data_IF_179769995003
#
_entry.id   IF_179769995003
#
_cell.length_a   1.000
_cell.length_b   1.000
_cell.length_c   1.000
_cell.angle_alpha   90.00
_cell.angle_beta   90.00
_cell.angle_gamma   90.00
#
_symmetry.space_group_name_H-M   'P 1'
#
loop_
_entity.id
_entity.type
_entity.pdbx_description
1 polymer ?
#
# COMPACT_ATOMS: atom_id res chain seq x y z
N UNK A 1 -98.70 73.88 4.18
CA UNK A 1 -97.32 73.79 5.20
C UNK A 1 -97.11 72.36 5.83
N UNK A 2 -98.58 72.09 6.18
CA UNK A 2 -97.76 71.20 6.60
C UNK A 2 -97.29 69.64 6.89
N UNK A 3 -97.24 69.21 5.25
CA UNK A 3 -96.78 68.46 4.59
C UNK A 3 -95.29 68.63 4.75
N UNK A 4 -94.57 70.04 4.41
CA UNK A 4 -93.25 70.18 4.75
C UNK A 4 -92.70 69.94 5.90
N UNK A 5 -93.73 70.65 6.82
CA UNK A 5 -93.42 69.90 8.10
C UNK A 5 -93.39 68.63 8.96
N UNK A 6 -94.23 68.03 8.55
CA UNK A 6 -94.12 66.43 8.79
C UNK A 6 -92.97 65.40 8.02
N UNK A 7 -92.76 66.11 7.12
CA UNK A 7 -92.02 65.26 6.38
C UNK A 7 -90.46 66.02 6.18
N UNK A 8 -90.21 67.12 6.81
CA UNK A 8 -88.62 67.77 6.70
C UNK A 8 -87.46 66.60 7.09
N UNK A 9 -87.88 66.04 7.88
CA UNK A 9 -86.67 64.99 8.84
C UNK A 9 -86.78 64.08 7.72
N UNK A 10 -88.03 63.67 7.07
CA UNK A 10 -87.22 62.38 5.66
C UNK A 10 -86.52 62.94 4.79
N UNK A 11 -87.08 64.25 4.38
CA UNK A 11 -86.34 64.99 3.38
C UNK A 11 -85.02 65.08 3.64
N UNK A 12 -84.40 65.85 4.75
CA UNK A 12 -83.32 66.34 5.12
C UNK A 12 -82.29 64.90 5.06
N UNK A 13 -83.19 63.43 5.97
CA UNK A 13 -82.62 62.09 6.17
C UNK A 13 -82.04 61.53 4.66
N UNK A 14 -83.06 62.05 3.63
CA UNK A 14 -82.54 61.49 2.53
C UNK A 14 -81.41 62.59 1.41
N UNK A 15 -81.48 64.05 2.24
CA UNK A 15 -80.56 64.36 1.24
C UNK A 15 -78.80 64.32 1.88
N UNK A 16 -78.68 64.07 3.10
CA UNK A 16 -77.36 63.51 3.99
C UNK A 16 -77.12 62.14 3.50
N UNK A 17 -78.40 61.24 3.06
CA UNK A 17 -78.12 60.06 2.79
C UNK A 17 -76.95 59.91 1.17
N UNK A 18 -78.07 61.05 0.46
CA UNK A 18 -77.50 61.13 -0.87
C UNK A 18 -76.43 61.64 -1.05
N UNK A 19 -75.73 62.48 -0.13
CA UNK A 19 -74.52 63.42 0.26
C UNK A 19 -73.25 62.57 0.58
N UNK A 20 -73.85 61.59 1.29
CA UNK A 20 -72.74 60.18 1.55
C UNK A 20 -72.42 59.06 1.30
N UNK A 21 -73.46 59.04 -0.01
CA UNK A 21 -73.60 57.82 -0.63
C UNK A 21 -72.41 58.14 -2.02
N UNK A 22 -72.69 59.65 -2.64
CA UNK A 22 -71.92 60.70 -3.46
C UNK A 22 -70.79 60.68 -3.12
N UNK A 23 -70.76 61.04 -1.79
CA UNK A 23 -69.16 61.21 -1.43
C UNK A 23 -68.49 59.70 -1.45
N UNK A 24 -68.83 58.75 -1.08
CA UNK A 24 -68.56 57.23 -0.46
C UNK A 24 -68.24 56.67 -2.39
N UNK A 25 -68.67 57.06 -3.66
CA UNK A 25 -68.32 56.59 -5.11
C UNK A 25 -67.14 57.95 -5.16
N UNK A 26 -66.97 59.03 -5.14
CA UNK A 26 -66.29 60.00 -5.37
C UNK A 26 -64.39 59.06 -4.51
N UNK A 27 -64.95 58.85 -3.48
CA UNK A 27 -63.63 58.20 -2.59
C UNK A 27 -62.85 56.89 -3.08
N UNK A 28 -64.38 55.99 -3.43
CA UNK A 28 -63.69 55.08 -3.96
C UNK A 28 -63.13 55.08 -5.53
N UNK A 29 -63.75 56.15 -6.37
CA UNK A 29 -62.90 56.23 -7.80
C UNK A 29 -61.56 56.68 -7.77
N UNK A 30 -61.04 58.24 -6.59
CA UNK A 30 -59.83 58.23 -6.10
C UNK A 30 -59.08 57.11 -5.82
N UNK A 31 -59.55 56.13 -5.05
CA UNK A 31 -58.71 54.80 -4.51
C UNK A 31 -58.37 54.14 -5.75
N UNK A 32 -58.70 54.02 -6.20
CA UNK A 32 -58.63 53.37 -7.90
C UNK A 32 -57.37 54.18 -8.57
N UNK A 33 -57.60 55.35 -8.51
CA UNK A 33 -56.40 56.63 -9.61
C UNK A 33 -55.17 56.35 -8.43
N UNK A 34 -55.54 55.97 -7.18
CA UNK A 34 -53.65 56.51 -6.62
C UNK A 34 -53.22 54.87 -6.34
N UNK A 35 -54.42 53.70 -6.75
CA UNK A 35 -53.84 52.32 -6.78
C UNK A 35 -52.86 52.32 -8.39
N UNK A 36 -53.25 52.57 -9.12
CA UNK A 36 -52.18 52.42 -10.50
C UNK A 36 -51.27 53.62 -10.54
N UNK A 37 -51.27 54.62 -9.77
CA UNK A 37 -50.11 55.09 -9.57
C UNK A 37 -48.86 54.78 -8.45
N UNK A 38 -49.55 53.59 -7.51
CA UNK A 38 -48.44 52.81 -6.95
C UNK A 38 -48.07 51.73 -7.49
N UNK A 39 -49.09 51.01 -8.87
CA UNK A 39 -48.72 50.20 -9.47
C UNK A 39 -47.32 50.22 -10.42
N UNK A 40 -47.65 51.82 -11.02
CA UNK A 40 -46.73 52.11 -11.62
C UNK A 40 -45.46 52.80 -11.38
N UNK A 41 -45.73 52.99 -9.90
CA UNK A 41 -44.49 52.95 -8.77
C UNK A 41 -43.49 51.88 -8.69
N UNK A 42 -44.36 50.65 -8.67
CA UNK A 42 -44.01 49.69 -8.81
C UNK A 42 -43.41 48.89 -9.66
N UNK A 43 -43.58 49.26 -10.98
CA UNK A 43 -42.58 49.00 -12.37
C UNK A 43 -41.39 49.80 -12.28
N UNK A 44 -41.50 50.98 -11.54
CA UNK A 44 -40.05 51.61 -11.38
C UNK A 44 -39.35 51.27 -10.39
N UNK A 45 -39.23 50.42 -9.46
CA UNK A 45 -38.56 49.62 -8.35
C UNK A 45 -37.80 49.19 -9.01
N UNK A 46 -36.66 49.42 -8.89
CA UNK A 46 -35.13 48.89 -9.25
C UNK A 46 -35.08 47.70 -9.54
N UNK A 47 -34.10 46.99 -10.30
CA UNK A 47 -34.35 45.27 -10.36
C UNK A 47 -33.89 45.10 -8.46
N UNK A 48 -34.78 43.81 -7.83
CA UNK A 48 -34.35 43.44 -6.96
C UNK A 48 -33.13 43.07 -7.48
N UNK A 49 -31.61 43.28 -6.52
CA UNK A 49 -30.72 43.13 -6.37
C UNK A 49 -30.38 42.00 -5.70
N UNK A 50 -30.28 40.87 -6.10
CA UNK A 50 -30.24 39.77 -5.88
C UNK A 50 -28.99 39.97 -4.67
N UNK A 51 -29.18 40.00 -3.65
CA UNK A 51 -28.46 40.08 -2.17
C UNK A 51 -27.68 38.96 -2.38
N UNK A 52 -26.29 39.28 -2.57
CA UNK A 52 -25.71 37.99 -2.92
C UNK A 52 -25.50 37.04 -1.38
N UNK A 53 -25.80 36.23 -1.53
CA UNK A 53 -26.01 35.42 0.13
C UNK A 53 -24.62 35.17 0.43
N UNK A 54 -23.13 35.33 0.29
CA UNK A 54 -22.11 35.38 0.24
C UNK A 54 -21.49 36.81 0.85
N UNK A 55 -22.55 37.69 0.92
CA UNK A 55 -21.77 39.12 1.70
C UNK A 55 -22.31 38.93 3.30
N UNK A 56 -20.72 38.54 4.05
CA UNK A 56 -20.81 38.68 4.88
C UNK A 56 -21.37 38.73 6.32
N UNK A 57 -22.72 39.25 6.26
CA UNK A 57 -23.88 38.54 7.23
C UNK A 57 -24.00 36.90 7.35
N UNK A 58 -23.49 36.60 6.42
CA UNK A 58 -23.75 34.72 6.56
C UNK A 58 -22.84 33.87 7.48
N UNK A 59 -21.48 35.10 7.85
CA UNK A 59 -20.85 34.32 8.93
C UNK A 59 -21.29 34.22 10.06
N UNK A 60 -21.79 35.17 10.21
CA UNK A 60 -22.91 35.51 12.09
C UNK A 60 -23.55 34.52 11.90
N UNK A 61 -24.99 34.68 10.68
CA UNK A 61 -25.81 33.74 11.07
C UNK A 61 -25.29 32.12 11.08
N UNK A 62 -24.35 31.43 10.45
CA UNK A 62 -23.48 30.26 10.39
C UNK A 62 -23.04 30.25 11.55
N UNK A 63 -22.48 30.77 11.92
CA UNK A 63 -21.89 30.72 13.32
C UNK A 63 -23.25 30.57 14.41
N UNK A 64 -24.03 31.22 14.55
CA UNK A 64 -25.46 31.02 15.20
C UNK A 64 -26.13 29.42 14.81
N UNK A 65 -25.92 29.15 14.00
CA UNK A 65 -26.66 27.48 13.34
C UNK A 65 -25.76 27.02 14.42
N UNK A 66 -24.13 26.90 13.70
CA UNK A 66 -23.73 26.12 14.04
C UNK A 66 -23.43 25.92 15.18
N UNK A 67 -23.71 26.90 16.41
CA UNK A 67 -24.12 26.92 17.81
C UNK A 67 -25.40 26.43 18.34
N UNK A 68 -25.89 26.29 17.55
CA UNK A 68 -27.53 25.93 18.09
C UNK A 68 -27.80 24.63 18.10
N UNK A 69 -26.75 23.62 16.67
CA UNK A 69 -26.43 22.39 16.44
C UNK A 69 -25.25 21.89 16.40
N UNK A 70 -24.79 22.07 17.35
CA UNK A 70 -22.72 21.67 17.68
C UNK A 70 -22.56 20.27 16.73
N UNK A 71 -21.96 20.29 15.65
CA UNK A 71 -21.51 19.02 15.12
C UNK A 71 -21.03 18.14 15.77
N UNK A 72 -21.77 17.05 15.87
CA UNK A 72 -20.62 15.96 16.83
C UNK A 72 -19.76 15.69 15.89
N UNK A 73 -18.69 16.28 16.69
CA UNK A 73 -17.01 15.68 15.77
C UNK A 73 -17.64 14.08 16.16
N UNK A 74 -17.32 13.21 15.58
CA UNK A 74 -16.33 12.06 15.82
C UNK A 74 -14.71 12.01 15.26
N UNK A 75 -14.74 11.95 17.01
CA UNK A 75 -13.29 11.29 17.40
C UNK A 75 -12.57 10.16 17.12
N UNK A 76 -13.72 9.40 17.26
CA UNK A 76 -13.45 8.07 16.91
C UNK A 76 -13.23 7.30 15.19
N UNK A 77 -14.04 7.33 14.23
CA UNK A 77 -13.65 7.25 13.20
C UNK A 77 -12.55 7.47 12.49
N UNK A 78 -12.13 6.69 11.49
CA UNK A 78 -10.99 6.95 10.81
C UNK A 78 -10.59 7.87 10.20
N UNK A 79 -11.87 8.67 9.86
CA UNK A 79 -11.74 9.89 9.04
C UNK A 79 -12.41 11.59 9.68
N UNK A 80 -11.38 11.47 11.16
CA UNK A 80 -11.51 12.14 11.85
C UNK A 80 -10.73 13.80 11.86
N UNK A 81 -11.46 14.66 10.81
CA UNK A 81 -10.76 15.68 10.12
C UNK A 81 -10.19 16.58 10.83
N UNK A 82 -10.15 16.57 12.13
CA UNK A 82 -9.09 17.98 12.68
C UNK A 82 -7.88 17.74 13.45
N UNK A 83 -7.70 16.49 13.72
CA UNK A 83 -6.26 16.21 14.00
C UNK A 83 -5.39 15.57 12.86
N UNK A 84 -5.61 15.74 12.35
CA UNK A 84 -5.10 15.18 10.35
C UNK A 84 -5.90 15.67 9.47
N UNK A 85 -6.01 17.43 9.20
CA UNK A 85 -6.67 17.98 8.14
C UNK A 85 -6.34 17.20 6.91
N UNK A 86 -7.38 16.90 6.49
CA UNK A 86 -6.68 16.42 4.92
C UNK A 86 -5.85 17.16 4.08
N UNK A 87 -5.01 17.20 3.63
CA UNK A 87 -3.93 17.96 3.38
C UNK A 87 -4.69 18.24 1.66
N UNK A 88 -5.36 19.15 1.56
CA UNK A 88 -5.92 19.70 0.33
C UNK A 88 -4.54 19.88 -0.35
N UNK A 89 -4.25 19.37 -1.01
CA UNK A 89 -2.45 18.93 -1.70
C UNK A 89 -2.97 19.59 -3.51
N UNK A 90 -2.41 20.63 -3.19
CA UNK A 90 -2.35 21.13 -4.65
C UNK A 90 -1.09 20.30 -5.51
N UNK A 91 -1.85 19.99 -7.09
CA UNK A 91 -1.51 19.67 -7.99
C UNK A 91 -1.07 20.13 -8.59
N UNK A 92 1.15 20.02 -8.66
CA UNK A 92 1.55 20.20 -9.43
C UNK A 92 1.64 21.24 -11.08
N UNK A 93 0.70 19.98 -11.23
CA UNK A 93 0.09 20.54 -12.91
C UNK A 93 -0.42 21.50 -13.00
N UNK A 94 -1.65 21.47 -12.10
CA UNK A 94 -2.88 21.55 -12.88
C UNK A 94 -3.00 23.04 -11.77
N UNK A 95 -2.51 22.99 -10.63
CA UNK A 95 -2.86 24.26 -9.03
C UNK A 95 -3.94 23.17 -8.99
N UNK A 96 -4.64 22.51 -8.86
CA UNK A 96 -6.16 22.02 -8.57
C UNK A 96 -5.67 21.52 -7.42
N UNK A 97 -6.89 21.56 -6.32
CA UNK A 97 -6.82 21.36 -4.97
C UNK A 97 -7.74 20.30 -4.68
N UNK A 98 -6.75 18.60 -4.82
CA UNK A 98 -7.33 17.65 -4.40
C UNK A 98 -7.23 17.09 -2.86
N UNK A 99 -8.39 16.02 -2.18
CA UNK A 99 -8.02 15.61 -1.25
C UNK A 99 -7.20 14.77 -0.81
N UNK A 100 -6.25 14.78 -0.02
CA UNK A 100 -5.14 13.65 0.27
C UNK A 100 -5.62 12.41 0.16
N UNK A 101 -6.89 11.42 0.36
CA UNK A 101 -6.72 9.76 -0.37
C UNK A 101 -6.67 10.15 -2.14
N UNK A 102 -6.59 11.24 -2.92
CA UNK A 102 -6.53 11.33 -4.38
C UNK A 102 -5.71 11.99 -4.28
N UNK A 103 -4.46 12.05 -3.65
CA UNK A 103 -3.31 12.92 -3.65
C UNK A 103 -2.34 12.52 -2.90
N UNK A 104 -1.64 11.18 -3.29
CA UNK A 104 -0.59 10.63 -2.60
C UNK A 104 0.21 9.42 -2.27
N UNK A 105 0.98 8.30 -1.75
CA UNK A 105 1.39 7.58 -2.00
C UNK A 105 0.24 6.24 -2.01
N UNK A 106 -1.05 6.52 -1.44
CA UNK A 106 -2.15 5.33 -1.52
C UNK A 106 -3.04 5.34 -3.20
N UNK A 107 -2.37 6.61 -3.69
CA UNK A 107 -3.20 6.81 -5.00
C UNK A 107 -2.11 5.83 -6.24
N UNK A 108 -1.11 5.73 -5.52
CA UNK A 108 -0.70 4.73 -6.57
C UNK A 108 -1.01 3.54 -7.26
N UNK A 109 -0.82 2.80 -8.57
CA UNK A 109 -1.51 1.73 -8.82
C UNK A 109 -0.35 1.22 -9.62
N UNK A 110 -0.38 -0.49 -8.89
CA UNK A 110 0.83 -0.95 -9.46
C UNK A 110 0.37 -1.69 -10.60
N UNK A 111 1.25 -1.92 -11.56
CA UNK A 111 0.82 -2.57 -13.12
C UNK A 111 1.22 -3.73 -12.92
N UNK A 112 2.21 -3.71 -12.75
CA UNK A 112 3.18 -5.26 -12.38
C UNK A 112 4.26 -5.59 -11.71
N UNK A 113 4.77 -6.79 -11.15
CA UNK A 113 5.14 -7.28 -9.67
C UNK A 113 6.18 -8.48 -10.49
N UNK A 114 7.38 -8.20 -10.59
CA UNK A 114 8.00 -9.37 -11.68
C UNK A 114 8.94 -9.65 -10.29
N UNK A 115 9.43 -11.29 -10.23
CA UNK A 115 10.41 -11.69 -9.54
C UNK A 115 11.68 -11.61 -10.05
N UNK A 116 12.54 -11.37 -9.16
CA UNK A 116 14.39 -11.06 -9.72
C UNK A 116 14.49 -12.17 -8.71
N UNK A 117 14.97 -13.39 -9.51
CA UNK A 117 15.30 -14.65 -8.73
C UNK A 117 17.02 -14.43 -8.96
N UNK A 118 17.75 -15.53 -7.87
CA UNK A 118 19.30 -15.98 -8.67
C UNK A 118 18.82 -17.22 -9.33
N UNK A 119 19.71 -17.84 -10.20
CA UNK A 119 19.62 -19.07 -10.83
C UNK A 119 20.78 -19.63 -10.86
N UNK A 120 21.20 -20.89 -10.54
CA UNK A 120 22.62 -21.87 -10.28
C UNK A 120 21.88 -22.84 -10.89
N UNK A 121 22.72 -23.29 -11.87
CA UNK A 121 22.77 -24.78 -12.87
C UNK A 121 24.49 -25.01 -12.50
N UNK A 122 24.53 -26.56 -12.89
CA UNK A 122 25.44 -26.86 -12.70
C UNK A 122 26.32 -27.83 -13.93
N UNK A 123 27.42 -27.74 -14.31
CA UNK A 123 28.30 -29.02 -15.25
C UNK A 123 28.75 -28.88 -15.27
N UNK A 124 29.35 -30.38 -15.11
CA UNK A 124 30.86 -31.33 -15.74
C UNK A 124 31.21 -30.97 -16.98
N UNK A 125 32.79 -30.56 -17.30
CA UNK A 125 33.00 -30.73 -18.54
C UNK A 125 34.59 -31.17 -18.27
N UNK A 126 34.83 -32.63 -19.12
CA UNK A 126 35.73 -33.13 -18.92
C UNK A 126 36.67 -32.63 -20.22
N UNK A 127 37.72 -32.41 -20.08
CA UNK A 127 38.79 -32.04 -21.12
C UNK A 127 40.31 -32.58 -20.74
N UNK A 128 40.69 -33.47 -21.96
CA UNK A 128 41.90 -33.73 -21.79
C UNK A 128 42.30 -34.59 -20.41
N UNK A 129 41.37 -35.72 -19.92
CA UNK A 129 41.45 -36.13 -18.92
C UNK A 129 41.41 -35.28 -17.69
N UNK A 130 41.02 -33.95 -17.34
CA UNK A 130 40.86 -33.33 -17.00
C UNK A 130 39.32 -32.72 -16.56
N UNK A 131 38.53 -33.13 -15.24
CA UNK A 131 37.27 -33.00 -14.87
C UNK A 131 37.11 -32.16 -14.26
N UNK A 132 36.44 -30.76 -15.36
CA UNK A 132 36.29 -29.66 -14.29
C UNK A 132 34.54 -29.36 -14.04
N UNK A 133 33.88 -29.04 -12.98
CA UNK A 133 32.80 -28.70 -12.28
C UNK A 133 32.95 -27.48 -13.05
N UNK A 134 31.30 -26.85 -13.37
CA UNK A 134 31.22 -25.16 -13.80
C UNK A 134 30.04 -25.14 -13.32
N UNK A 135 29.77 -24.02 -12.09
CA UNK A 135 28.60 -23.30 -11.83
C UNK A 135 28.34 -21.90 -12.83
N UNK A 136 27.42 -21.77 -13.43
CA UNK A 136 26.83 -20.93 -13.99
C UNK A 136 25.91 -20.12 -13.26
N UNK A 137 25.86 -18.96 -12.56
CA UNK A 137 25.15 -18.06 -11.71
C UNK A 137 24.68 -17.30 -12.41
N UNK A 138 23.23 -16.61 -12.31
CA UNK A 138 22.57 -15.58 -12.73
C UNK A 138 21.89 -14.91 -11.72
N UNK A 139 22.24 -13.53 -10.78
CA UNK A 139 21.96 -13.14 -10.21
C UNK A 139 21.06 -11.53 -11.07
N UNK A 140 19.86 -12.10 -11.09
CA UNK A 140 18.48 -11.04 -11.96
C UNK A 140 18.40 -10.07 -10.85
N UNK A 141 18.55 -10.12 -9.90
CA UNK A 141 18.33 -8.83 -9.23
C UNK A 141 19.50 -8.01 -9.08
N UNK A 142 20.97 -8.48 -9.39
CA UNK A 142 21.38 -7.39 -9.85
C UNK A 142 21.38 -6.22 -11.11
N UNK A 143 22.07 -5.13 -11.17
CA UNK A 143 21.87 -4.41 -12.40
C UNK A 143 23.13 -4.12 -13.17
N UNK A 144 22.66 -3.92 -14.36
CA UNK A 144 24.28 -3.60 -16.04
C UNK A 144 24.71 -5.08 -15.85
N UNK A 145 26.20 -4.95 -16.10
CA UNK A 145 26.96 -6.02 -16.07
C UNK A 145 26.89 -7.26 -15.57
N UNK A 146 26.63 -6.78 -13.95
CA UNK A 146 26.17 -7.68 -12.61
C UNK A 146 24.98 -8.52 -13.17
N UNK A 147 23.72 -8.03 -13.80
CA UNK A 147 23.11 -8.95 -14.60
C UNK A 147 23.19 -10.35 -14.81
N UNK A 148 24.00 -10.43 -15.61
CA UNK A 148 24.73 -11.81 -16.75
C UNK A 148 25.25 -12.95 -15.47
N UNK A 149 25.21 -14.02 -16.76
CA UNK A 149 25.57 -15.46 -15.71
C UNK A 149 26.73 -15.39 -16.16
N UNK A 150 27.22 -15.69 -14.99
CA UNK A 150 28.52 -15.95 -14.41
C UNK A 150 29.09 -17.42 -14.90
N UNK A 151 29.90 -17.62 -15.73
CA UNK A 151 30.40 -18.84 -15.25
C UNK A 151 31.82 -18.98 -14.43
N UNK A 152 31.80 -20.06 -13.29
CA UNK A 152 33.16 -20.24 -12.37
C UNK A 152 32.99 -21.73 -12.42
N UNK A 153 34.44 -21.79 -12.53
CA UNK A 153 34.70 -23.26 -11.77
C UNK A 153 34.97 -23.60 -10.66
N UNK A 154 33.95 -24.11 -10.13
CA UNK A 154 33.92 -25.05 -8.67
C UNK A 154 35.05 -25.72 -8.28
N UNK A 155 35.29 -26.04 -6.94
CA UNK A 155 35.75 -27.09 -5.99
C UNK A 155 35.14 -27.01 -4.70
N UNK A 156 35.40 -28.17 -3.68
CA UNK A 156 34.75 -28.02 -2.72
C UNK A 156 35.72 -27.16 -1.64
N UNK A 157 35.13 -26.33 -0.86
CA UNK A 157 35.31 -25.03 0.27
C UNK A 157 35.33 -23.92 -0.67
N UNK A 158 34.85 -23.80 -2.06
CA UNK A 158 35.17 -22.29 -2.73
C UNK A 158 33.88 -21.84 -2.28
N UNK A 159 34.47 -20.58 -1.89
CA UNK A 159 33.30 -19.75 -1.71
C UNK A 159 32.87 -18.66 -2.83
N UNK A 160 31.66 -18.73 -3.64
CA UNK A 160 31.25 -18.06 -4.78
C UNK A 160 30.53 -16.75 -4.21
N UNK A 161 31.44 -15.33 -4.19
CA UNK A 161 30.61 -14.35 -3.41
C UNK A 161 30.08 -12.91 -4.50
N UNK A 162 28.85 -12.80 -4.01
CA UNK A 162 28.10 -12.17 -5.26
C UNK A 162 28.77 -10.21 -4.63
N UNK A 163 29.56 -9.57 -5.69
CA UNK A 163 29.29 -8.27 -5.52
C UNK A 163 28.42 -7.08 -6.96
N UNK A 164 28.13 -6.22 -6.59
CA UNK A 164 28.79 -4.73 -5.63
C UNK A 164 27.79 -3.75 -5.48
N UNK A 165 26.66 -3.82 -5.93
CA UNK A 165 25.36 -3.12 -5.34
C UNK A 165 24.30 -3.39 -4.55
N UNK A 166 23.75 -4.23 -5.10
CA UNK A 166 22.65 -4.94 -4.15
C UNK A 166 23.10 -5.81 -2.59
N UNK A 167 24.23 -7.03 -3.21
CA UNK A 167 24.89 -7.83 -2.76
C UNK A 167 26.05 -7.64 -1.97
N UNK A 168 26.49 -5.98 -1.89
CA UNK A 168 27.78 -5.81 -0.90
C UNK A 168 26.32 -5.23 0.24
N UNK A 169 25.49 -4.81 0.10
CA UNK A 169 24.07 -4.57 1.64
C UNK A 169 23.88 -5.80 1.80
N UNK A 170 23.87 -7.07 1.17
CA UNK A 170 23.68 -8.10 1.86
C UNK A 170 24.24 -9.40 1.89
N UNK A 171 25.44 -9.29 1.73
CA UNK A 171 26.60 -9.71 1.90
C UNK A 171 26.22 -11.46 1.07
N UNK A 172 25.60 -11.47 -0.49
CA UNK A 172 25.22 -13.05 -0.52
C UNK A 172 26.59 -13.81 -0.69
N UNK A 173 26.41 -14.85 0.15
CA UNK A 173 28.19 -16.09 -0.49
C UNK A 173 27.26 -17.29 -0.50
N UNK A 174 27.89 -17.48 -1.70
CA UNK A 174 27.43 -19.53 -1.77
C UNK A 174 28.47 -20.27 -1.67
N UNK A 175 28.46 -20.71 -0.86
CA UNK A 175 29.42 -21.87 -0.41
C UNK A 175 29.40 -23.42 -0.79
N UNK A 176 30.58 -23.71 -1.84
CA UNK A 176 30.13 -25.34 -2.72
C UNK A 176 31.08 -26.13 -0.96
N UNK A 177 30.17 -27.21 -0.31
CA UNK A 177 30.28 -27.82 0.91
C UNK A 177 30.72 -29.44 -0.45
N UNK A 178 30.20 -29.86 -1.10
CA UNK A 178 30.65 -31.24 -1.36
C UNK A 178 30.23 -31.19 -2.97
N UNK A 179 31.17 -32.19 -3.92
CA UNK A 179 30.66 -32.31 -5.26
C UNK A 179 30.67 -33.40 -5.23
N UNK A 180 29.52 -34.37 -5.34
CA UNK A 180 29.01 -35.50 -5.77
C UNK A 180 29.90 -36.08 -7.66
N UNK A 181 30.99 -36.36 -7.88
CA UNK A 181 30.77 -36.74 -9.69
C UNK A 181 31.06 -37.94 -9.94
N UNK A 182 30.38 -38.13 -10.73
CA UNK A 182 31.27 -39.59 -11.51
C UNK A 182 31.58 -39.11 -12.71
N UNK A 183 33.28 -40.08 -12.81
CA UNK A 183 33.90 -39.90 -14.15
C UNK A 183 32.97 -40.42 -15.31
N UNK A 184 32.40 -41.29 -14.86
CA UNK A 184 31.99 -42.12 -16.37
C UNK A 184 30.69 -41.93 -17.05
N UNK A 185 29.64 -40.95 -16.01
CA UNK A 185 28.10 -40.39 -15.84
C UNK A 185 27.97 -38.80 -15.78
N UNK A 186 28.22 -38.23 -16.94
CA UNK A 186 28.15 -36.49 -16.24
C UNK A 186 27.20 -36.01 -16.03
N UNK A 187 26.05 -37.07 -15.67
CA UNK A 187 24.55 -37.07 -15.99
C UNK A 187 23.89 -36.82 -13.97
N UNK A 188 25.03 -37.60 -13.65
CA UNK A 188 25.16 -38.12 -12.39
C UNK A 188 25.50 -36.79 -10.71
N UNK A 189 25.91 -35.73 -11.76
CA UNK A 189 26.83 -34.92 -11.42
C UNK A 189 25.81 -34.16 -9.89
N UNK A 190 26.05 -33.87 -8.96
CA UNK A 190 25.33 -33.29 -7.56
C UNK A 190 26.10 -32.63 -6.97
N UNK A 191 26.11 -31.40 -6.59
CA UNK A 191 26.79 -30.23 -5.71
C UNK A 191 25.95 -29.92 -4.84
N UNK A 192 26.12 -30.10 -3.31
CA UNK A 192 25.76 -29.01 -2.20
C UNK A 192 26.12 -28.07 -2.09
N UNK A 193 25.39 -27.33 -2.13
CA UNK A 193 25.72 -25.78 -2.01
C UNK A 193 24.69 -24.81 -0.47
N UNK A 194 25.77 -24.60 0.13
CA UNK A 194 25.44 -23.28 1.16
C UNK A 194 25.08 -22.23 0.84
N UNK A 195 24.03 -21.61 0.88
CA UNK A 195 23.89 -20.19 0.91
C UNK A 195 23.54 -19.50 2.05
N UNK A 196 24.05 -18.24 2.07
CA UNK A 196 24.28 -17.57 3.33
C UNK A 196 23.89 -16.21 3.41
N UNK A 197 22.99 -15.56 3.53
CA UNK A 197 23.13 -13.96 3.84
C UNK A 197 23.28 -13.43 5.14
N UNK A 198 23.96 -11.87 5.05
CA UNK A 198 24.11 -11.34 6.22
C UNK A 198 22.59 -11.09 7.07
N UNK A 199 22.96 -11.99 8.50
CA UNK A 199 21.67 -11.93 9.17
C UNK A 199 20.40 -12.85 8.87
N UNK A 200 20.72 -13.78 8.18
CA UNK A 200 19.73 -14.65 7.99
C UNK A 200 20.95 -16.33 8.16
N UNK A 201 19.80 -17.42 8.62
CA UNK A 201 20.15 -18.31 8.61
C UNK A 201 21.03 -19.19 7.51
N UNK A 202 21.69 -19.89 7.42
CA UNK A 202 22.56 -20.67 6.19
C UNK A 202 21.14 -21.90 5.60
N UNK A 203 21.47 -21.55 4.34
CA UNK A 203 20.75 -22.43 3.64
C UNK A 203 21.22 -23.65 3.25
N UNK A 204 20.74 -24.73 2.95
CA UNK A 204 21.79 -25.61 1.97
C UNK A 204 20.96 -26.59 1.31
N UNK A 205 21.04 -26.50 0.02
CA UNK A 205 20.42 -26.92 -1.20
C UNK A 205 21.50 -27.92 -2.03
N UNK A 206 20.86 -28.91 -2.10
CA UNK A 206 21.90 -29.48 -3.91
C UNK A 206 21.40 -29.48 -5.16
N UNK A 207 22.11 -28.94 -6.29
CA UNK A 207 21.75 -28.81 -7.12
C UNK A 207 22.46 -29.94 -8.06
N UNK A 208 21.46 -30.94 -9.09
CA UNK A 208 21.92 -32.44 -10.08
C UNK A 208 21.96 -31.37 -10.92
N UNK A 209 22.86 -32.68 -12.28
CA UNK A 209 22.92 -32.33 -12.99
C UNK A 209 21.69 -31.75 -13.90
N UNK A 210 21.60 -31.03 -14.88
CA UNK A 210 20.15 -30.85 -16.02
C UNK A 210 19.05 -30.19 -14.73
N UNK A 211 19.16 -29.77 -13.57
CA UNK A 211 18.56 -29.07 -13.20
C UNK A 211 18.96 -27.88 -12.82
N UNK A 212 17.82 -27.03 -12.49
CA UNK A 212 18.14 -25.26 -12.74
C UNK A 212 17.81 -25.36 -11.18
N UNK A 213 18.32 -24.79 -9.98
CA UNK A 213 17.86 -23.88 -8.82
C UNK A 213 17.58 -22.66 -8.96
N UNK A 214 16.52 -21.97 -8.34
CA UNK A 214 15.73 -20.46 -8.82
C UNK A 214 15.64 -20.51 -7.72
N UNK A 215 15.84 -19.76 -6.86
CA UNK A 215 15.48 -18.53 -5.54
C UNK A 215 15.23 -17.28 -5.52
N UNK A 216 13.77 -16.71 -5.45
CA UNK A 216 13.40 -15.69 -5.66
C UNK A 216 14.24 -14.63 -4.26
N UNK A 217 14.77 -13.84 -4.48
CA UNK A 217 15.55 -12.84 -3.88
C UNK A 217 15.15 -11.20 -3.88
N UNK A 218 14.90 -10.71 -4.61
CA UNK A 218 14.25 -9.61 -4.89
C UNK A 218 12.82 -9.14 -5.39
N UNK A 219 12.15 -7.80 -5.64
CA UNK A 219 11.18 -7.93 -6.60
C UNK A 219 11.19 -6.80 -7.31
N UNK A 220 11.00 -6.37 -7.93
CA UNK A 220 10.22 -5.06 -9.22
C UNK A 220 9.20 -4.66 -9.61
N UNK A 221 8.76 -3.87 -9.78
CA UNK A 221 7.52 -2.92 -9.48
C UNK A 221 7.51 -2.01 -10.76
N UNK A 222 6.53 -1.97 -11.52
CA UNK A 222 6.26 -1.20 -12.65
C UNK A 222 4.71 -0.42 -11.73
N UNK A 223 4.89 0.66 -11.75
CA UNK A 223 4.13 1.57 -11.09
C UNK A 223 3.27 2.65 -12.10
N UNK A 224 2.23 3.27 -11.55
CA UNK A 224 1.22 4.04 -12.24
C UNK A 224 1.39 5.11 -10.76
N UNK A 225 1.09 6.78 -11.24
CA UNK A 225 0.39 7.40 -10.79
C UNK A 225 -0.67 8.07 -11.39
N UNK A 226 -1.85 7.77 -11.65
CA UNK A 226 -2.94 8.79 -11.98
C UNK A 226 -2.80 10.27 -11.98
N UNK A 227 -2.83 10.35 -10.67
CA UNK A 227 -3.09 11.75 -10.57
C UNK A 227 -1.86 12.55 -10.88
N UNK A 228 -0.66 12.50 -11.61
CA UNK A 228 0.36 12.76 -12.42
C UNK A 228 0.26 12.27 -13.50
N UNK A 229 -0.11 11.04 -14.12
CA UNK A 229 -0.19 10.61 -15.31
C UNK A 229 1.28 10.30 -15.57
N UNK A 230 2.24 9.65 -14.39
CA UNK A 230 3.35 9.30 -14.52
C UNK A 230 3.51 7.73 -14.17
N UNK A 231 4.45 6.75 -15.01
CA UNK A 231 4.68 6.01 -14.67
C UNK A 231 6.44 5.57 -13.92
N UNK A 232 6.80 4.57 -13.62
CA UNK A 232 7.78 4.38 -12.56
C UNK A 232 8.06 3.07 -12.75
N UNK A 233 8.98 2.55 -14.09
CA UNK A 233 9.35 1.41 -14.64
C UNK A 233 10.17 1.00 -14.08
N UNK A 234 10.19 -0.27 -13.82
CA UNK A 234 11.78 -1.40 -13.15
C UNK A 234 12.06 -0.44 -11.60
N UNK A 235 11.23 -0.21 -10.66
CA UNK A 235 11.42 0.11 -9.28
C UNK A 235 11.70 -0.51 -8.59
N UNK A 236 12.59 -0.40 -7.97
CA UNK A 236 13.49 -1.72 -6.78
C UNK A 236 13.14 -0.48 -5.41
N UNK A 237 13.56 -2.02 -4.81
CA UNK A 237 13.56 -1.40 -3.18
C UNK A 237 14.69 -0.28 -2.79
N UNK A 238 14.80 0.53 -2.03
CA UNK A 238 14.85 2.00 -1.88
C UNK A 238 14.82 3.17 -3.02
N UNK A 239 14.39 2.80 -4.60
CA UNK A 239 14.01 3.49 -5.03
C UNK A 239 13.84 4.83 -4.62
N UNK A 240 14.24 6.26 -5.25
CA UNK A 240 13.51 7.16 -4.63
C UNK A 240 12.87 8.02 -5.68
N UNK A 241 11.58 8.63 -5.58
CA UNK A 241 10.56 9.00 -6.53
C UNK A 241 10.30 10.21 -5.61
N UNK A 242 9.61 11.16 -6.86
CA UNK A 242 9.01 12.52 -6.49
C UNK A 242 7.10 12.19 -7.13
N UNK A 243 6.81 12.64 -6.14
CA UNK A 243 5.35 12.65 -6.78
C UNK A 243 4.16 13.52 -5.87
N UNK A 244 3.14 13.60 -6.02
CA UNK A 244 2.15 14.50 -4.63
C UNK A 244 2.54 15.39 -4.65
N UNK A 245 3.70 16.22 -5.11
CA UNK A 245 4.59 16.84 -3.99
C UNK A 245 5.54 17.04 -2.96
N UNK A 246 6.08 15.46 -3.02
CA UNK A 246 6.62 14.92 -2.13
C UNK A 246 7.77 13.76 -2.74
N UNK A 247 8.88 13.81 -2.05
CA UNK A 247 9.78 13.01 -2.48
C UNK A 247 9.63 11.72 -1.19
N UNK A 248 9.50 10.72 -1.90
CA UNK A 248 9.02 9.42 -1.92
C UNK A 248 10.24 8.17 -2.06
N UNK A 249 10.44 7.08 -1.27
CA UNK A 249 11.31 5.99 -1.29
C UNK A 249 10.73 4.81 -1.13
N UNK A 250 11.20 4.08 -2.19
CA UNK A 250 10.33 2.21 -1.90
C UNK A 250 11.12 1.85 -0.49
N UNK A 251 10.57 1.14 0.34
CA UNK A 251 11.18 0.67 1.46
C UNK A 251 11.07 -1.58 1.16
N UNK A 252 10.24 -1.74 0.80
CA UNK A 252 9.76 -2.67 0.38
C UNK A 252 8.66 -3.06 -0.43
N UNK A 253 9.47 -3.87 -1.55
CA UNK A 253 8.04 -4.62 -2.53
C UNK A 253 8.14 -6.25 -2.00
N UNK A 254 7.42 -7.08 -2.00
CA UNK A 254 6.39 -8.28 -1.98
C UNK A 254 5.72 -8.58 -2.95
N UNK A 255 5.05 -9.89 -3.15
CA UNK A 255 4.27 -10.30 -4.31
C UNK A 255 2.94 -9.89 -4.30
N UNK A 256 2.73 -9.77 -3.17
CA UNK A 256 1.13 -9.09 -2.71
C UNK A 256 1.22 -7.53 -2.67
N UNK A 257 2.45 -7.08 -3.15
CA UNK A 257 1.78 -5.39 -2.88
C UNK A 257 3.38 -4.97 -2.31
N UNK A 258 3.65 -3.37 -2.23
CA UNK A 258 4.20 -2.44 -2.20
C UNK A 258 4.72 -1.29 -0.70
N UNK A 259 5.79 -1.10 -0.53
CA UNK A 259 5.50 -0.23 0.16
C UNK A 259 6.08 1.03 0.43
N UNK A 260 6.07 2.34 0.25
CA UNK A 260 6.29 3.57 0.01
C UNK A 260 6.39 4.14 1.26
N UNK A 261 7.48 4.90 1.77
CA UNK A 261 7.81 6.12 2.82
C UNK A 261 8.03 7.69 1.90
N UNK A 262 6.97 8.28 2.66
CA UNK A 262 7.21 9.72 2.35
C UNK A 262 8.58 10.27 3.18
N UNK A 263 9.07 11.07 2.69
CA UNK A 263 10.43 11.55 3.45
C UNK A 263 9.94 12.73 4.10
N UNK A 264 8.43 13.73 3.91
CA UNK A 264 8.17 14.81 4.99
C UNK A 264 7.63 14.56 6.11
N UNK A 265 7.44 13.29 6.38
CA UNK A 265 6.49 12.56 7.22
C UNK A 265 6.61 11.36 7.64
N UNK A 266 7.54 11.09 6.91
CA UNK A 266 8.45 9.53 7.50
C UNK A 266 6.84 8.25 7.42
N UNK A 267 6.12 9.04 6.89
CA UNK A 267 5.21 7.84 7.40
C UNK A 267 5.02 6.92 5.88
N UNK A 268 4.97 5.64 6.68
CA UNK A 268 4.70 4.18 5.35
C UNK A 268 3.20 3.70 4.92
N UNK A 269 3.13 3.73 3.58
CA UNK A 269 2.00 3.11 3.29
C UNK A 269 2.14 1.88 2.12
N UNK A 270 1.39 1.23 2.44
CA UNK A 270 1.42 -0.19 1.32
C UNK A 270 0.15 -0.37 1.06
N UNK A 271 0.58 -0.06 -0.42
CA UNK A 271 -0.22 -0.64 -1.82
C UNK A 271 -0.29 -2.23 -2.12
N UNK A 272 -1.86 -2.87 -2.05
CA UNK A 272 -2.00 -3.85 -2.20
C UNK A 272 -2.41 -4.13 -3.87
N UNK A 273 -1.90 -4.90 -4.34
CA UNK A 273 -2.20 -5.44 -5.77
C UNK A 273 -3.74 -5.37 -5.81
N UNK A 274 -4.43 -4.60 -6.59
CA UNK A 274 -6.39 -4.59 -6.83
C UNK A 274 -6.13 -6.19 -7.58
N UNK A 275 -5.73 -6.74 -8.23
CA UNK A 275 -5.63 -8.10 -9.16
C UNK A 275 -4.40 -8.85 -9.03
N UNK A 276 -4.28 -9.26 -8.40
CA UNK A 276 -2.86 -10.23 -8.42
C UNK A 276 -2.99 -11.24 -9.84
N UNK A 277 -2.26 -11.25 -10.70
CA UNK A 277 -2.22 -11.43 -11.81
C UNK A 277 -1.04 -12.76 -11.07
N UNK A 278 -2.22 -14.06 -11.40
CA UNK A 278 -1.72 -15.54 -10.29
C UNK A 278 0.08 -15.62 -10.72
N UNK A 279 0.69 -15.51 -9.88
CA UNK A 279 1.90 -16.01 -9.46
C UNK A 279 1.93 -17.49 -9.73
N UNK A 280 2.64 -17.99 -11.43
CA UNK A 280 2.39 -19.18 -11.56
C UNK A 280 3.23 -20.03 -10.36
N UNK A 281 2.06 -20.79 -9.29
CA UNK A 281 2.93 -21.54 -8.29
C UNK A 281 3.94 -22.32 -8.73
N UNK A 282 4.97 -22.93 -8.48
CA UNK A 282 5.71 -24.25 -8.72
C UNK A 282 5.33 -25.34 -8.23
N UNK A 283 4.55 -26.27 -9.61
CA UNK A 283 3.55 -27.38 -8.69
C UNK A 283 4.33 -27.84 -7.16
N UNK A 284 3.48 -27.81 -6.64
CA UNK A 284 3.62 -28.99 -5.45
C UNK A 284 3.88 -30.44 -5.85
N UNK A 285 5.08 -30.95 -5.44
CA UNK A 285 5.80 -31.95 -5.86
C UNK A 285 5.05 -33.07 -4.72
N UNK A 286 3.82 -33.68 -5.64
CA UNK A 286 3.12 -34.62 -4.45
C UNK A 286 4.06 -35.83 -4.09
N UNK A 287 4.41 -35.89 -2.68
CA UNK A 287 5.11 -37.05 -2.00
C UNK A 287 3.97 -37.92 -1.71
N UNK A 288 3.83 -38.87 -2.01
CA UNK A 288 3.38 -39.92 -2.12
C UNK A 288 3.45 -40.47 -0.75
N UNK A 289 2.53 -41.28 -0.24
CA UNK A 289 2.70 -41.72 1.24
C UNK A 289 3.26 -43.27 1.17
N UNK A 290 4.47 -43.63 1.66
CA UNK A 290 4.51 -45.07 1.66
C UNK A 290 3.76 -45.57 2.02
N UNK A 291 3.63 -47.22 1.43
CA UNK A 291 2.81 -48.25 1.94
C UNK A 291 2.83 -48.97 3.35
N UNK A 292 2.19 -49.20 4.36
CA UNK A 292 2.14 -49.06 5.96
C UNK A 292 2.32 -50.94 5.44
N UNK A 293 3.14 -51.74 5.62
CA UNK A 293 2.61 -53.41 5.77
C UNK A 293 2.41 -53.46 6.93
N UNK A 294 1.60 -55.01 7.62
CA UNK A 294 0.35 -55.01 8.34
C UNK A 294 1.02 -55.86 9.51
N UNK A 295 0.69 -55.53 10.61
CA UNK A 295 1.06 -55.83 11.59
C UNK A 295 0.30 -57.46 11.98
N UNK A 296 1.50 -58.17 12.38
CA UNK A 296 1.57 -59.19 13.01
C UNK A 296 1.17 -59.07 14.22
N UNK A 297 0.78 -60.17 15.53
CA UNK A 297 0.47 -60.40 16.54
C UNK A 297 1.57 -61.13 17.57
N UNK A 298 1.84 -60.46 18.74
CA UNK A 298 2.26 -61.45 19.81
C UNK A 298 1.93 -61.24 21.01
N UNK A 299 1.38 -61.85 21.69
CA UNK A 299 0.99 -61.98 23.39
C UNK A 299 2.22 -61.67 24.18
N UNK A 300 1.85 -61.27 25.57
CA UNK A 300 3.14 -61.70 26.57
C UNK A 300 2.72 -60.55 27.56
N UNK A 301 1.91 -60.67 28.79
CA UNK A 301 1.97 -60.07 29.73
C UNK A 301 2.99 -60.08 30.93
N UNK A 302 3.11 -59.97 32.13
CA UNK A 302 4.49 -58.70 32.87
C UNK A 302 5.10 -59.31 34.10
N UNK A 303 6.55 -59.12 34.20
CA UNK A 303 7.05 -59.29 35.14
C UNK A 303 8.04 -58.34 36.07
N UNK A 304 7.83 -57.95 36.99
CA UNK A 304 8.57 -57.29 37.74
C UNK A 304 10.03 -57.21 38.55
N UNK A 305 10.98 -56.37 38.30
CA UNK A 305 11.69 -56.74 39.01
C UNK A 305 13.25 -55.54 39.17
N UNK A 306 13.19 -55.76 40.14
CA UNK A 306 14.67 -54.76 41.23
C UNK A 306 15.51 -53.66 40.47
N UNK A 307 15.94 -52.41 41.53
CA UNK A 307 16.58 -51.91 41.38
C UNK A 307 17.70 -52.86 42.70
N UNK A 308 19.32 -52.52 42.71
CA UNK A 308 19.86 -51.13 43.04
C UNK A 308 21.60 -50.98 42.72
N UNK A 309 21.86 -49.99 42.30
CA UNK A 309 23.37 -49.68 42.69
C UNK A 309 24.36 -50.20 42.06
N UNK A 310 25.72 -49.83 41.98
CA UNK A 310 26.17 -48.19 42.67
C UNK A 310 27.55 -47.98 41.75
N UNK A 311 28.52 -46.81 42.23
CA UNK A 311 29.99 -46.45 42.09
C UNK A 311 30.23 -47.05 40.79
N UNK A 312 31.66 -45.88 40.20
CA UNK A 312 32.30 -45.03 40.90
C UNK A 312 33.45 -44.27 40.35
N UNK A 313 33.83 -43.02 40.13
CA UNK A 313 34.97 -42.42 39.82
C UNK A 313 35.80 -43.04 38.84
N UNK A 314 36.68 -42.33 37.61
CA UNK A 314 37.91 -41.43 38.12
C UNK A 314 38.47 -40.72 36.77
N UNK A 315 38.67 -39.53 37.16
CA UNK A 315 39.56 -38.73 36.73
C UNK A 315 41.40 -38.85 36.96
N UNK A 316 41.88 -38.79 36.42
CA UNK A 316 43.41 -37.68 36.64
C UNK A 316 43.75 -37.53 35.52
N UNK A 317 45.14 -36.58 35.62
CA UNK A 317 44.95 -34.87 35.14
C UNK A 317 45.92 -34.51 34.82
N UNK A 318 46.06 -33.14 34.40
CA UNK A 318 46.93 -32.31 34.03
C UNK A 318 48.35 -32.75 34.05
N UNK A 319 49.35 -32.50 33.32
CA UNK A 319 51.00 -32.01 33.05
C UNK A 319 51.10 -31.14 32.48
N UNK A 320 51.53 -29.98 32.95
CA UNK A 320 52.40 -28.76 32.41
C UNK A 320 53.76 -28.77 32.10
N UNK A 321 54.67 -28.61 31.15
CA UNK A 321 55.69 -28.19 31.34
C UNK A 321 55.83 -27.47 29.93
N UNK A 322 56.83 -25.85 30.88
CA UNK A 322 57.20 -24.51 30.00
C UNK A 322 58.65 -25.20 30.14
N UNK A 323 59.63 -24.70 28.82
CA UNK A 323 60.38 -23.15 28.80
C UNK A 323 61.19 -23.32 27.70
N UNK A 324 61.77 -22.35 27.75
CA UNK A 324 62.03 -21.72 26.69
C UNK A 324 63.20 -21.01 25.93
N UNK A 325 63.20 -20.39 24.96
CA UNK A 325 64.26 -19.35 24.39
C UNK A 325 65.71 -19.50 24.41
N UNK A 326 66.88 -19.20 23.55
CA UNK A 326 67.33 -17.83 22.73
C UNK A 326 66.55 -17.63 21.08
#
# INVERSE_FOLDING_TARGET
>A
MEFLKNHYEKIILSLTLALVTAGAVWLALQSVQVRTEIEGLGQMAAPQVRVDTNSVTNVFLTALTNGRAPQQVDFDGADHKIFNAEKILERTLDKVKYPADKLGPKSLEIKEIRSLPLTIRVEQRTVRSRTSVYAYMRPAYEQGRYAVEKKTSIREGKAVRFGRTYTLQRQIVVNVEKINVDPENPDTLSVDFTFSMLGGAPEQFTVKAKETWTRDLDFEADLYYPPEQRDFLKTRVGHIFTFGGDTNQVIQINEEGFTVRAFSNQKRVTVTMKNPVAAIAPAAVQQKPAATAPSAMSTGAPGAGVVPATANRQTPPVAANQKPTP
#
